data_IF_688127358021
#
_entry.id   IF_688127358021
#
_cell.length_a   1.000
_cell.length_b   1.000
_cell.length_c   1.000
_cell.angle_alpha   90.00
_cell.angle_beta   90.00
_cell.angle_gamma   90.00
#
_symmetry.space_group_name_H-M   'P 1'
#
loop_
_entity.id
_entity.type
_entity.pdbx_description
1 polymer ?
#
# COMPACT_ATOMS: atom_id res chain seq x y z
N UNK A 1 -16.74 -14.37 4.88
CA UNK A 1 -15.77 -13.21 5.02
C UNK A 1 -15.12 -13.67 3.55
N UNK A 2 -15.05 -12.56 2.85
CA UNK A 2 -14.19 -12.40 1.39
C UNK A 2 -12.96 -12.63 1.89
N UNK A 3 -12.33 -13.35 1.49
CA UNK A 3 -10.90 -13.97 1.65
C UNK A 3 -9.75 -12.20 1.67
N UNK A 4 -9.04 -12.20 2.63
CA UNK A 4 -8.08 -11.12 2.61
C UNK A 4 -7.65 -11.93 1.56
N UNK A 5 -7.11 -10.85 0.31
CA UNK A 5 -6.25 -10.67 -0.95
C UNK A 5 -4.92 -10.70 -0.17
N UNK A 6 -4.11 -11.71 0.24
CA UNK A 6 -2.47 -11.37 -0.09
C UNK A 6 -1.89 -11.24 -0.65
N UNK A 7 -2.36 -10.41 -1.78
CA UNK A 7 -1.61 -10.29 -3.19
C UNK A 7 -0.49 -8.61 -2.58
N UNK A 8 -0.90 -8.01 -1.63
CA UNK A 8 -0.01 -7.00 -1.30
C UNK A 8 1.74 -7.55 -1.12
N UNK A 9 1.60 -8.41 -0.68
CA UNK A 9 3.19 -9.57 -0.48
C UNK A 9 3.71 -9.41 -1.70
N UNK A 10 3.39 -9.95 -2.60
CA UNK A 10 4.33 -10.60 -3.88
C UNK A 10 4.24 -8.87 -4.62
N UNK A 11 3.36 -8.06 -4.44
CA UNK A 11 3.52 -6.51 -4.95
C UNK A 11 4.54 -6.32 -4.51
N UNK A 12 4.62 -6.25 -2.96
CA UNK A 12 6.04 -5.25 -2.13
C UNK A 12 6.93 -5.83 -2.92
N UNK A 13 7.23 -7.15 -2.95
CA UNK A 13 8.23 -7.61 -3.75
C UNK A 13 9.02 -7.11 -4.66
N UNK A 14 7.80 -7.00 -5.72
CA UNK A 14 8.10 -6.29 -6.96
C UNK A 14 8.43 -4.84 -7.03
N UNK A 15 7.12 -4.18 -6.40
CA UNK A 15 8.05 -3.07 -5.86
C UNK A 15 9.47 -2.82 -5.26
N UNK A 16 9.70 -3.76 -4.46
CA UNK A 16 11.37 -3.53 -4.25
C UNK A 16 12.56 -3.87 -5.25
N UNK A 17 12.30 -4.79 -5.72
CA UNK A 17 13.07 -4.91 -7.15
C UNK A 17 13.27 -4.04 -7.89
N UNK A 18 12.14 -3.44 -8.52
CA UNK A 18 11.64 -2.60 -9.58
C UNK A 18 12.48 -1.40 -9.08
N UNK A 19 12.32 -0.56 -7.42
CA UNK A 19 12.50 0.38 -6.96
C UNK A 19 14.30 0.36 -6.96
N UNK A 20 15.19 -0.94 -6.15
CA UNK A 20 16.21 -0.98 -6.62
C UNK A 20 16.85 -0.52 -7.37
N UNK A 21 16.16 -1.37 -8.73
CA UNK A 21 16.76 -1.25 -10.19
C UNK A 21 16.55 -0.16 -10.67
N UNK A 22 15.90 0.94 -10.48
CA UNK A 22 15.48 2.22 -11.23
C UNK A 22 16.08 3.54 -10.36
N UNK A 23 16.06 3.14 -8.52
CA UNK A 23 16.10 4.59 -8.38
C UNK A 23 17.52 3.85 -7.19
N UNK A 24 18.19 2.81 -6.84
CA UNK A 24 19.09 2.76 -6.26
C UNK A 24 18.70 2.35 -4.56
N UNK A 25 17.37 2.71 -5.23
CA UNK A 25 17.14 2.72 -3.48
C UNK A 25 15.57 2.00 -3.17
N UNK A 26 15.34 1.56 -2.18
CA UNK A 26 14.08 0.21 -2.01
C UNK A 26 13.02 1.78 -1.78
N UNK A 27 11.80 1.21 -2.20
CA UNK A 27 10.68 2.15 -1.99
C UNK A 27 10.44 1.68 -0.43
N UNK A 28 10.27 0.01 -0.24
CA UNK A 28 9.84 -0.52 0.84
C UNK A 28 9.78 0.51 2.29
N UNK A 29 10.65 1.08 2.65
CA UNK A 29 10.65 1.86 4.01
C UNK A 29 9.07 3.05 3.91
N UNK A 30 9.22 3.78 2.49
CA UNK A 30 8.63 4.78 2.67
C UNK A 30 6.77 4.39 2.46
N UNK A 31 7.01 3.12 2.18
CA UNK A 31 5.35 2.75 1.72
C UNK A 31 5.07 2.10 3.51
N UNK A 32 6.11 1.05 3.98
CA UNK A 32 5.75 0.74 5.73
C UNK A 32 4.98 2.12 6.42
N UNK A 33 6.23 3.00 6.14
CA UNK A 33 5.93 4.78 6.96
C UNK A 33 4.23 5.04 6.33
N UNK A 34 4.07 5.20 5.05
CA UNK A 34 3.14 5.65 5.21
C UNK A 34 1.80 4.81 5.18
N UNK A 35 1.68 3.30 5.39
CA UNK A 35 0.99 2.87 5.54
C UNK A 35 0.83 3.06 7.10
N UNK A 36 2.00 3.15 8.03
CA UNK A 36 1.60 3.75 9.28
C UNK A 36 0.74 5.36 9.68
N UNK A 37 0.82 5.95 8.84
CA UNK A 37 0.44 7.15 8.56
C UNK A 37 -0.75 6.90 8.76
N UNK A 38 -1.47 6.57 7.20
CA UNK A 38 -2.49 5.99 6.64
C UNK A 38 -3.58 5.72 7.82
N UNK A 39 -3.06 4.85 8.60
CA UNK A 39 -3.71 4.30 9.83
C UNK A 39 -4.38 4.54 10.69
N UNK A 40 -2.93 5.52 11.22
CA UNK A 40 -3.45 6.41 12.23
C UNK A 40 -4.60 7.38 11.86
N UNK A 41 -4.50 8.29 10.96
CA UNK A 41 -5.61 9.22 10.32
C UNK A 41 -6.65 8.42 10.34
N UNK A 42 -6.86 7.08 9.32
CA UNK A 42 -8.27 6.32 9.35
C UNK A 42 -8.77 6.13 11.30
N UNK A 43 -8.22 5.71 11.89
CA UNK A 43 -8.47 5.55 13.12
C UNK A 43 -8.81 6.84 13.70
N UNK A 44 -8.59 8.18 13.97
CA UNK A 44 -8.64 9.10 14.24
C UNK A 44 -10.18 9.48 14.03
N UNK A 45 -10.27 9.08 12.23
CA UNK A 45 -11.83 9.72 11.27
C UNK A 45 -12.68 9.02 11.79
N UNK A 46 -12.49 7.56 12.52
CA UNK A 46 -13.54 6.61 12.79
C UNK A 46 -13.90 6.96 14.38
N UNK A 47 -12.74 7.56 15.06
CA UNK A 47 -13.09 8.10 16.33
C UNK A 47 -14.15 9.03 16.35
N UNK A 48 -13.96 9.86 15.15
CA UNK A 48 -15.09 10.90 14.89
C UNK A 48 -16.59 11.01 14.90
N UNK A 49 -16.69 9.30 14.44
CA UNK A 49 -18.47 8.96 13.77
C UNK A 49 -18.37 8.12 14.78
N UNK A 50 -18.01 8.31 15.96
CA UNK A 50 -18.88 7.64 17.31
C UNK A 50 -19.36 6.17 17.37
N UNK A 51 -18.46 5.26 16.16
CA UNK A 51 -18.44 3.80 16.96
C UNK A 51 -17.21 3.36 16.04
N UNK A 52 -15.86 3.10 17.03
CA UNK A 52 -15.34 2.31 16.53
C UNK A 52 -15.17 1.17 16.25
N UNK A 53 -15.29 0.54 15.25
CA UNK A 53 -15.84 -0.76 14.68
C UNK A 53 -14.62 -1.73 14.09
N UNK A 54 -13.76 -2.11 14.99
CA UNK A 54 -12.52 -2.84 14.61
C UNK A 54 -11.99 -3.66 13.48
N UNK A 55 -13.48 -4.37 13.61
CA UNK A 55 -13.66 -4.93 12.03
C UNK A 55 -13.72 -4.56 10.73
N UNK A 56 -14.63 -3.28 10.81
CA UNK A 56 -15.08 -2.58 9.65
C UNK A 56 -13.39 -1.72 9.30
N UNK A 57 -12.83 -1.07 10.36
CA UNK A 57 -11.53 -0.34 10.56
C UNK A 57 -10.19 -1.21 9.72
N UNK A 58 -10.46 -2.31 10.17
CA UNK A 58 -9.17 -3.09 9.29
C UNK A 58 -9.46 -3.90 8.17
N UNK A 59 -10.74 -3.76 7.47
CA UNK A 59 -11.44 -4.54 6.29
C UNK A 59 -11.19 -2.93 5.24
N UNK A 60 -11.09 -1.70 6.20
CA UNK A 60 -11.33 -0.43 4.96
C UNK A 60 -9.84 -0.34 5.28
N UNK A 61 -9.06 -0.14 6.21
CA UNK A 61 -7.70 0.21 6.13
C UNK A 61 -7.07 -0.63 4.85
N UNK A 62 -6.99 -2.04 5.44
CA UNK A 62 -6.71 -3.33 4.11
C UNK A 62 -6.96 -3.06 3.04
N UNK A 63 -8.03 -2.56 2.35
CA UNK A 63 -8.78 -2.72 1.03
C UNK A 63 -7.72 -1.31 0.42
N UNK A 64 -7.84 -0.11 1.24
CA UNK A 64 -7.26 0.95 0.55
C UNK A 64 -5.70 1.01 0.83
N UNK A 65 -5.50 0.06 1.56
CA UNK A 65 -4.12 0.02 1.10
C UNK A 65 -3.21 -0.77 0.42
N UNK A 66 -4.16 -2.02 0.27
CA UNK A 66 -3.82 -2.59 -1.21
C UNK A 66 -4.33 -2.10 -2.48
N UNK A 67 -5.10 -1.06 -2.74
CA UNK A 67 -5.18 -0.38 -3.96
C UNK A 67 -3.97 0.98 -4.10
N UNK A 68 -3.63 1.13 -2.92
CA UNK A 68 -2.76 2.24 -2.76
C UNK A 68 -1.44 1.41 -3.66
N UNK A 69 -0.57 0.48 -2.70
CA UNK A 69 0.14 -0.72 -3.22
C UNK A 69 0.11 -1.06 -4.84
N UNK A 70 -1.06 -1.35 -5.28
CA UNK A 70 -1.29 -1.90 -6.92
C UNK A 70 -1.18 -0.68 -8.00
N UNK A 71 -1.44 0.82 -7.27
CA UNK A 71 -1.22 1.99 -8.19
C UNK A 71 0.41 2.45 -7.63
N UNK A 72 0.82 2.02 -6.94
CA UNK A 72 2.11 2.39 -6.47
C UNK A 72 2.95 1.89 -7.53
N UNK A 73 3.00 0.21 -7.56
CA UNK A 73 3.60 -0.83 -8.29
C UNK A 73 3.27 -0.58 -10.01
N UNK A 74 2.11 -0.02 -10.47
CA UNK A 74 1.48 0.16 -12.02
C UNK A 74 2.09 1.29 -12.39
N UNK A 75 2.46 2.73 -11.53
CA UNK A 75 3.39 3.32 -11.81
C UNK A 75 4.74 3.26 -12.34
N UNK A 76 5.35 2.47 -11.38
CA UNK A 76 6.43 1.96 -11.29
C UNK A 76 6.84 1.27 -11.98
N UNK A 77 5.92 0.24 -12.94
CA UNK A 77 6.17 -0.43 -13.78
C UNK A 77 6.26 0.04 -15.22
N UNK A 78 5.08 0.90 -15.46
CA UNK A 78 5.16 2.10 -16.72
C UNK A 78 6.07 2.93 -16.87
N UNK A 79 6.78 3.64 -15.66
CA UNK A 79 8.13 4.08 -15.93
C UNK A 79 9.28 3.40 -15.66
N UNK A 80 9.51 2.12 -15.54
CA UNK A 80 10.49 1.17 -15.87
C UNK A 80 10.43 0.43 -17.58
N UNK A 81 9.22 0.09 -18.40
CA UNK A 81 9.24 0.04 -19.33
C UNK A 81 9.65 1.66 -20.19
N UNK A 82 9.37 2.58 -19.39
CA UNK A 82 9.49 3.71 -20.69
C UNK A 82 11.04 4.18 -20.73
N UNK A 83 11.86 3.14 -19.49
CA UNK A 83 12.87 3.68 -19.23
C UNK A 83 13.95 2.91 -19.83
N UNK A 84 13.50 1.25 -20.63
CA UNK A 84 13.74 0.54 -20.91
C UNK A 84 13.63 0.38 -22.80
N UNK A 85 12.86 1.25 -23.14
CA UNK A 85 12.55 1.59 -24.36
C UNK A 85 13.90 2.77 -24.54
#
# INVERSE_FOLDING_TARGET
MKKLDFLTIPILIAIHFISVGLFKLSLIPFIVFGMGFFGIVLAIIQYLHEEFRYKRFFIVYWRILDLIVIIIYFVLLVYQVVQVI
#
